data_IF_962567489730
#
_entry.id   IF_962567489730
#
_cell.length_a   1.000
_cell.length_b   1.000
_cell.length_c   1.000
_cell.angle_alpha   90.00
_cell.angle_beta   90.00
_cell.angle_gamma   90.00
#
_symmetry.space_group_name_H-M   'P 1'
#
loop_
_entity.id
_entity.type
_entity.pdbx_description
1 polymer ?
#
# COMPACT_ATOMS: atom_id res chain seq x y z
N UNK A 1 44.34 7.15 -62.29
CA UNK A 1 43.51 7.50 -61.78
C UNK A 1 42.39 6.24 -60.71
N UNK A 2 42.76 6.97 -59.79
CA UNK A 2 41.65 6.18 -58.20
C UNK A 2 41.45 7.55 -57.59
N UNK A 3 40.58 7.71 -57.55
CA UNK A 3 39.67 9.13 -57.05
C UNK A 3 39.81 8.16 -55.47
N UNK A 4 40.22 9.19 -54.25
CA UNK A 4 40.20 9.23 -52.96
C UNK A 4 39.27 10.22 -52.94
N UNK A 5 37.37 10.13 -52.64
CA UNK A 5 36.49 10.24 -52.27
C UNK A 5 36.75 10.96 -50.07
N UNK A 6 37.18 11.68 -50.04
CA UNK A 6 37.00 12.11 -48.60
C UNK A 6 35.84 12.79 -48.07
N UNK A 7 35.42 12.09 -47.46
CA UNK A 7 33.94 12.53 -46.54
C UNK A 7 34.07 12.97 -45.48
N UNK A 8 33.91 14.19 -45.38
CA UNK A 8 33.88 15.25 -44.76
C UNK A 8 32.85 15.28 -43.91
N UNK A 9 33.06 15.06 -42.30
CA UNK A 9 31.54 14.25 -41.52
C UNK A 9 31.50 16.27 -40.95
N UNK A 10 30.29 16.99 -41.20
CA UNK A 10 30.29 17.83 -40.61
C UNK A 10 29.37 17.90 -39.25
N UNK A 11 30.15 17.83 -38.12
CA UNK A 11 29.58 17.80 -36.64
C UNK A 11 29.20 19.42 -36.79
N UNK A 12 27.44 19.36 -36.93
CA UNK A 12 26.75 20.26 -36.91
C UNK A 12 26.75 20.64 -35.42
N UNK A 13 26.96 20.73 -33.92
CA UNK A 13 26.74 21.29 -32.98
C UNK A 13 25.33 21.52 -32.81
N UNK A 14 24.65 20.75 -32.59
CA UNK A 14 22.86 21.27 -31.71
C UNK A 14 23.36 21.99 -30.86
N UNK A 15 22.37 23.19 -30.49
CA UNK A 15 22.74 23.77 -29.03
C UNK A 15 21.67 22.91 -28.84
N UNK A 16 22.02 22.32 -27.43
CA UNK A 16 21.56 22.32 -26.06
C UNK A 16 20.96 23.21 -25.80
N UNK A 17 19.55 23.64 -26.25
CA UNK A 17 18.83 24.00 -25.77
C UNK A 17 18.00 23.25 -24.49
N UNK A 18 18.58 24.17 -23.06
CA UNK A 18 18.04 23.53 -21.88
C UNK A 18 16.71 23.87 -22.02
N UNK A 19 15.80 22.47 -22.33
CA UNK A 19 14.21 23.20 -22.05
C UNK A 19 13.90 23.67 -20.75
N UNK A 20 13.20 25.13 -21.25
CA UNK A 20 12.66 25.78 -20.24
C UNK A 20 11.21 25.17 -19.17
N UNK A 21 11.29 25.69 -18.36
CA UNK A 21 10.31 25.07 -17.52
C UNK A 21 9.05 25.37 -18.02
N UNK A 22 8.41 23.88 -17.70
CA UNK A 22 7.20 23.90 -19.07
C UNK A 22 6.20 25.02 -18.44
N UNK A 23 5.62 25.81 -19.81
CA UNK A 23 4.46 26.70 -19.26
C UNK A 23 3.31 26.19 -18.34
N UNK A 24 2.52 27.33 -17.94
CA UNK A 24 1.28 26.46 -16.97
C UNK A 24 0.33 25.86 -17.76
N UNK A 25 -0.16 26.72 -19.02
CA UNK A 25 -0.67 25.70 -20.00
C UNK A 25 -0.40 24.34 -20.27
N UNK A 26 0.79 24.15 -20.46
CA UNK A 26 1.26 22.83 -20.90
C UNK A 26 1.28 21.70 -19.90
N UNK A 27 1.30 22.75 -18.39
CA UNK A 27 1.13 21.76 -17.61
C UNK A 27 -0.85 21.08 -16.96
N UNK A 28 -1.37 21.93 -17.28
CA UNK A 28 -2.53 22.04 -17.43
C UNK A 28 -3.74 21.31 -18.49
N UNK A 29 -2.55 21.18 -19.71
CA UNK A 29 -3.03 20.35 -20.94
C UNK A 29 -2.62 19.01 -20.18
N UNK A 30 -1.57 18.40 -19.99
CA UNK A 30 -0.84 17.22 -19.59
C UNK A 30 -1.55 16.71 -18.60
N UNK A 31 -2.37 17.43 -17.27
CA UNK A 31 -3.03 16.76 -16.61
C UNK A 31 -4.16 16.73 -17.24
N UNK A 32 -5.01 17.31 -17.58
CA UNK A 32 -6.29 17.23 -18.16
C UNK A 32 -5.96 15.90 -19.14
N UNK A 33 -4.85 15.75 -19.52
CA UNK A 33 -4.85 14.35 -20.92
C UNK A 33 -4.81 13.40 -20.05
N UNK A 34 -3.89 13.38 -18.95
CA UNK A 34 -3.77 12.01 -17.98
C UNK A 34 -5.44 11.94 -17.08
N UNK A 35 -6.01 12.45 -16.95
CA UNK A 35 -7.36 12.63 -15.99
C UNK A 35 -8.79 12.84 -16.76
N UNK A 36 -8.45 13.16 -18.78
CA UNK A 36 -10.00 13.13 -18.85
C UNK A 36 -10.62 11.65 -18.64
N UNK A 37 -10.13 10.59 -18.35
CA UNK A 37 -10.97 9.14 -18.13
C UNK A 37 -11.93 9.59 -17.03
N UNK A 38 -11.42 10.24 -15.92
CA UNK A 38 -11.32 10.37 -14.40
C UNK A 38 -12.70 11.45 -14.66
N UNK A 39 -12.90 12.02 -15.58
CA UNK A 39 -14.54 13.05 -15.42
C UNK A 39 -15.63 12.06 -14.93
N UNK A 40 -15.16 11.08 -15.05
CA UNK A 40 -16.41 10.02 -14.63
C UNK A 40 -15.66 9.57 -13.77
N UNK A 41 -16.03 9.92 -12.18
CA UNK A 41 -15.76 8.71 -10.95
C UNK A 41 -15.89 7.60 -10.88
N UNK A 42 -16.49 6.81 -11.92
CA UNK A 42 -17.05 5.69 -11.64
C UNK A 42 -15.71 4.60 -12.16
N UNK A 43 -15.15 5.69 -13.24
CA UNK A 43 -13.92 5.34 -13.87
C UNK A 43 -12.58 4.98 -13.23
N UNK A 44 -12.82 6.70 -12.24
CA UNK A 44 -11.64 6.30 -11.03
C UNK A 44 -11.80 5.06 -9.69
N UNK A 45 -12.99 5.26 -9.52
CA UNK A 45 -12.78 3.81 -8.49
C UNK A 45 -12.55 2.90 -9.48
N UNK A 46 -12.77 2.33 -10.45
CA UNK A 46 -12.46 1.35 -11.13
C UNK A 46 -10.83 1.13 -11.44
N UNK A 47 -10.24 2.06 -10.94
CA UNK A 47 -8.36 2.31 -11.77
C UNK A 47 -8.12 2.28 -10.35
N UNK A 48 -8.86 2.14 -9.02
CA UNK A 48 -7.98 2.14 -7.84
C UNK A 48 -8.14 3.30 -7.03
N UNK A 49 -8.45 4.59 -7.13
CA UNK A 49 -8.64 5.40 -6.40
C UNK A 49 -9.37 5.44 -5.35
N UNK A 50 -9.19 5.97 -4.24
CA UNK A 50 -9.88 5.73 -3.01
C UNK A 50 -10.32 6.78 -2.25
N UNK A 51 -11.66 7.25 -1.95
CA UNK A 51 -11.99 8.85 -1.61
C UNK A 51 -11.35 9.12 0.07
N UNK A 52 -10.17 9.59 0.28
CA UNK A 52 -9.66 10.02 1.55
C UNK A 52 -9.92 10.88 2.12
N UNK A 53 -11.31 11.79 1.75
CA UNK A 53 -11.80 12.89 2.86
C UNK A 53 -13.22 12.91 2.42
N UNK A 54 -13.54 13.31 3.44
CA UNK A 54 -14.86 14.20 3.12
C UNK A 54 -15.21 15.25 2.09
N UNK A 55 -16.28 16.43 2.01
CA UNK A 55 -16.08 17.68 1.27
C UNK A 55 -14.77 18.40 2.19
N UNK A 56 -13.97 18.73 2.14
CA UNK A 56 -13.18 19.77 2.24
C UNK A 56 -13.70 21.35 1.61
N UNK A 57 -13.91 22.20 2.40
CA UNK A 57 -13.60 23.66 2.17
C UNK A 57 -12.64 24.35 1.05
N UNK A 58 -13.22 24.47 -0.29
CA UNK A 58 -12.44 25.34 -1.23
C UNK A 58 -11.11 24.20 -1.77
N UNK A 59 -11.27 22.57 -1.28
CA UNK A 59 -10.37 22.11 -2.29
C UNK A 59 -11.12 21.07 -2.99
N UNK A 60 -12.37 20.36 -2.07
CA UNK A 60 -13.25 19.55 -2.75
C UNK A 60 -13.20 17.92 -2.21
N UNK A 61 -13.26 16.96 -2.40
CA UNK A 61 -13.09 15.20 -1.89
C UNK A 61 -12.02 15.37 -2.62
N UNK A 62 -10.67 14.65 -1.55
CA UNK A 62 -9.89 13.53 -2.07
C UNK A 62 -10.03 12.35 -2.70
N UNK A 63 -9.32 12.40 -3.58
CA UNK A 63 -9.63 10.13 -4.19
C UNK A 63 -7.97 9.97 -4.14
N UNK A 64 -7.54 9.30 -3.81
CA UNK A 64 -5.96 8.67 -3.66
C UNK A 64 -5.73 7.77 -4.06
N UNK A 65 -4.86 7.59 -5.29
CA UNK A 65 -4.57 6.07 -5.65
C UNK A 65 -3.12 5.72 -5.31
N UNK A 66 -3.40 4.63 -4.48
CA UNK A 66 -2.49 3.94 -3.31
C UNK A 66 -1.01 3.79 -4.06
N UNK A 67 -1.31 2.84 -5.02
CA UNK A 67 0.34 3.15 -5.54
C UNK A 67 0.86 4.44 -5.82
N UNK A 68 0.56 5.04 -7.02
CA UNK A 68 0.84 6.19 -6.89
C UNK A 68 1.63 7.46 -5.83
N UNK A 69 0.40 7.56 -4.83
CA UNK A 69 0.99 8.22 -3.79
C UNK A 69 1.88 7.37 -2.99
N UNK A 70 2.18 6.03 -3.30
CA UNK A 70 3.47 5.21 -2.07
C UNK A 70 4.90 5.82 -3.00
N UNK A 71 4.71 5.77 -4.76
CA UNK A 71 5.57 5.95 -5.46
C UNK A 71 6.19 7.30 -5.38
N UNK A 72 5.25 8.54 -5.19
CA UNK A 72 5.50 9.98 -5.01
C UNK A 72 6.22 10.40 -3.89
N UNK A 73 6.24 9.17 -3.07
CA UNK A 73 6.32 9.31 -1.44
C UNK A 73 7.75 8.96 -1.47
N UNK A 74 8.05 7.55 -2.10
CA UNK A 74 9.37 6.84 -2.23
C UNK A 74 10.41 7.40 -3.21
N UNK A 75 9.81 8.14 -4.29
CA UNK A 75 10.93 8.68 -4.92
C UNK A 75 11.16 9.90 -4.59
N UNK A 76 10.08 10.94 -4.32
CA UNK A 76 9.89 12.89 -3.84
C UNK A 76 10.26 13.51 -5.43
N UNK A 77 9.82 12.45 -6.11
CA UNK A 77 9.39 12.95 -7.88
C UNK A 77 7.99 13.50 -8.36
N UNK A 78 7.11 14.20 -8.71
CA UNK A 78 6.34 14.90 -9.06
C UNK A 78 6.16 13.97 -10.73
N UNK A 79 4.81 13.57 -10.80
CA UNK A 79 4.94 12.83 -12.57
C UNK A 79 3.33 12.96 -12.80
N UNK A 80 3.40 14.29 -13.88
CA UNK A 80 2.26 14.81 -14.56
C UNK A 80 0.94 13.65 -15.00
N UNK A 81 1.48 12.79 -15.55
CA UNK A 81 0.78 11.47 -16.08
C UNK A 81 -0.02 10.54 -15.19
N UNK A 82 0.42 10.65 -13.70
CA UNK A 82 0.13 9.85 -12.96
C UNK A 82 -0.19 10.52 -11.64
N UNK A 83 -1.09 11.34 -11.65
CA UNK A 83 -1.43 12.48 -10.62
C UNK A 83 -1.87 11.19 -9.60
N UNK A 84 -1.14 11.58 -8.28
CA UNK A 84 -1.63 10.30 -7.26
C UNK A 84 -2.91 10.71 -6.09
N UNK A 85 -3.32 12.35 -6.51
CA UNK A 85 -5.17 12.50 -5.54
C UNK A 85 -5.52 13.33 -6.75
N UNK A 86 -6.79 12.90 -7.09
CA UNK A 86 -7.95 13.39 -7.68
C UNK A 86 -8.80 14.02 -6.46
N UNK A 87 -9.30 15.48 -6.93
CA UNK A 87 -9.99 16.45 -6.57
C UNK A 87 -11.84 16.37 -7.29
N UNK A 88 -12.54 15.88 -6.30
CA UNK A 88 -14.11 16.27 -6.78
C UNK A 88 -14.82 17.02 -6.08
N UNK A 89 -15.77 17.68 -6.50
CA UNK A 89 -17.13 18.23 -5.59
C UNK A 89 -18.85 17.66 -6.34
N UNK A 90 -19.27 17.73 -5.30
CA UNK A 90 -20.48 16.19 -5.52
C UNK A 90 -21.60 17.52 -5.33
N UNK A 91 -22.84 17.32 -5.88
CA UNK A 91 -24.22 18.06 -5.96
C UNK A 91 -24.69 16.92 -6.32
N UNK A 92 -26.08 16.55 -5.30
CA UNK A 92 -27.05 15.62 -5.79
C UNK A 92 -26.86 14.16 -6.72
N UNK A 93 -25.34 14.02 -6.14
CA UNK A 93 -25.53 12.95 -6.57
C UNK A 93 -24.17 12.76 -7.75
N UNK A 94 -24.45 13.79 -8.31
CA UNK A 94 -23.78 14.01 -9.87
C UNK A 94 -22.07 14.63 -8.90
N UNK A 95 -20.73 13.90 -9.35
CA UNK A 95 -19.79 13.96 -8.89
C UNK A 95 -19.16 14.74 -10.65
N UNK A 96 -18.27 16.05 -9.64
CA UNK A 96 -17.83 16.13 -11.16
C UNK A 96 -16.15 16.82 -10.26
N UNK A 97 -15.23 16.02 -11.47
CA UNK A 97 -13.58 16.69 -11.62
C UNK A 97 -13.05 18.26 -11.22
N UNK A 98 -12.60 18.43 -10.47
CA UNK A 98 -11.95 19.45 -10.41
C UNK A 98 -10.75 20.28 -10.55
N UNK A 99 -9.57 19.18 -10.08
CA UNK A 99 -8.03 19.24 -10.27
C UNK A 99 -8.00 17.82 -10.30
N UNK A 100 -6.60 18.04 -9.55
CA UNK A 100 -5.57 17.21 -8.95
C UNK A 100 -4.83 17.51 -7.83
N UNK A 101 -4.18 16.80 -6.85
CA UNK A 101 -3.53 17.21 -6.27
C UNK A 101 -1.97 16.09 -6.17
N UNK A 102 -0.93 16.98 -6.13
CA UNK A 102 0.76 15.98 -6.08
C UNK A 102 1.46 16.56 -4.33
N UNK A 103 1.09 15.73 -3.71
CA UNK A 103 1.51 15.27 -2.19
C UNK A 103 2.89 14.73 -2.06
N UNK A 104 4.16 15.38 -1.70
CA UNK A 104 5.23 14.61 -1.90
C UNK A 104 5.99 14.70 -0.36
N UNK A 105 6.92 13.99 0.08
CA UNK A 105 8.18 14.56 1.09
C UNK A 105 8.11 15.52 1.47
N UNK A 106 8.47 16.37 1.11
CA UNK A 106 9.31 17.86 0.61
C UNK A 106 8.97 18.09 -1.17
N UNK A 107 8.83 19.93 -0.62
CA UNK A 107 9.28 20.48 -2.16
C UNK A 107 9.89 19.81 -3.02
N UNK A 108 9.63 19.63 -4.62
CA UNK A 108 10.60 19.21 -5.25
C UNK A 108 11.71 20.11 -5.78
N UNK A 109 12.88 19.94 -6.00
CA UNK A 109 14.16 20.57 -6.21
C UNK A 109 13.83 21.14 -7.69
N UNK A 110 13.16 20.57 -8.18
CA UNK A 110 13.30 21.15 -9.88
C UNK A 110 11.58 21.38 -9.94
N UNK A 111 11.56 22.68 -10.90
CA UNK A 111 10.52 23.47 -11.13
C UNK A 111 8.96 22.56 -11.74
N UNK A 112 8.92 21.36 -11.63
CA UNK A 112 7.86 20.46 -12.54
C UNK A 112 6.92 21.20 -12.51
N UNK A 113 6.29 21.95 -11.40
CA UNK A 113 5.10 23.06 -11.40
C UNK A 113 5.16 23.93 -10.89
N UNK A 114 6.03 24.96 -12.55
CA UNK A 114 6.56 27.00 -12.65
C UNK A 114 4.61 27.27 -11.88
N UNK A 115 5.42 28.39 -11.15
CA UNK A 115 4.47 29.13 -10.38
C UNK A 115 3.49 28.12 -9.57
N UNK A 116 3.39 27.06 -9.12
CA UNK A 116 2.45 26.24 -7.99
C UNK A 116 2.93 27.29 -6.93
N UNK A 117 1.61 27.25 -5.97
CA UNK A 117 1.85 27.26 -4.21
C UNK A 117 1.52 26.16 -3.65
N UNK A 118 3.20 25.72 -3.39
CA UNK A 118 3.53 24.39 -2.34
C UNK A 118 3.44 25.05 -1.00
N UNK A 119 2.22 24.35 -0.63
CA UNK A 119 1.89 24.16 1.16
C UNK A 119 2.45 22.79 1.86
N UNK A 120 2.47 23.66 2.90
CA UNK A 120 2.71 21.94 3.89
C UNK A 120 1.31 21.60 4.13
N UNK A 121 1.26 20.55 4.18
CA UNK A 121 -0.03 19.76 4.84
C UNK A 121 0.71 19.33 6.01
N UNK A 122 0.04 19.35 7.44
CA UNK A 122 0.61 19.29 8.74
C UNK A 122 0.12 17.29 8.90
N UNK A 123 1.62 16.82 9.90
CA UNK A 123 1.45 15.43 9.97
C UNK A 123 0.10 15.32 10.29
N UNK A 124 -0.89 14.40 10.43
CA UNK A 124 -2.27 14.53 10.67
C UNK A 124 -2.60 12.60 10.97
N UNK A 125 -3.38 12.61 12.27
CA UNK A 125 -4.02 11.13 12.11
C UNK A 125 -5.34 11.86 11.97
N UNK A 126 -5.62 10.64 11.19
CA UNK A 126 -6.97 10.01 10.18
C UNK A 126 -8.07 9.11 11.27
N UNK A 127 -9.42 9.72 10.89
CA UNK A 127 -10.33 9.17 11.52
C UNK A 127 -11.21 8.83 10.52
N UNK A 128 -12.09 7.81 11.16
CA UNK A 128 -13.35 7.02 10.19
C UNK A 128 -14.39 7.89 9.45
N UNK A 129 -14.64 8.75 9.84
CA UNK A 129 -15.51 10.02 9.70
C UNK A 129 -14.75 11.10 8.82
N UNK A 130 -13.45 11.32 7.97
CA UNK A 130 -12.65 11.49 7.45
C UNK A 130 -12.18 13.01 8.44
N UNK A 131 -12.65 13.21 9.37
CA UNK A 131 -11.68 14.36 10.56
C UNK A 131 -10.28 13.41 10.68
N UNK A 132 -9.67 14.91 10.66
CA UNK A 132 -8.11 14.81 10.57
C UNK A 132 -7.63 15.72 12.34
N UNK A 133 -6.73 15.62 13.14
CA UNK A 133 -6.28 15.88 13.92
C UNK A 133 -4.49 16.17 13.80
N UNK A 134 -4.20 17.36 14.08
CA UNK A 134 -2.67 17.43 13.90
C UNK A 134 -1.97 16.04 14.54
N UNK A 135 -1.37 15.45 14.49
CA UNK A 135 0.07 14.97 15.44
C UNK A 135 1.47 14.92 14.87
N UNK A 136 2.50 15.01 16.24
CA UNK A 136 3.88 14.72 15.12
C UNK A 136 4.09 12.93 14.98
N UNK A 137 3.54 12.26 15.61
CA UNK A 137 3.35 10.43 15.18
C UNK A 137 2.17 10.11 15.29
N UNK A 138 2.01 8.33 15.04
CA UNK A 138 0.73 7.66 14.87
C UNK A 138 0.41 7.78 16.36
N UNK A 139 1.55 7.60 17.28
CA UNK A 139 1.23 7.16 18.93
C UNK A 139 1.27 8.77 19.50
N UNK A 140 1.07 9.63 18.90
CA UNK A 140 0.96 10.76 19.55
C UNK A 140 -0.93 10.84 19.25
N UNK A 141 -1.29 10.60 18.48
CA UNK A 141 -2.56 10.85 17.94
C UNK A 141 -3.80 9.88 18.82
N UNK A 142 -4.71 10.65 19.25
CA UNK A 142 -5.92 10.17 19.91
C UNK A 142 -6.87 8.94 19.56
N UNK A 143 -6.68 7.66 20.42
CA UNK A 143 -7.65 6.66 19.81
C UNK A 143 -8.88 7.07 18.95
N UNK A 144 -9.63 7.56 19.61
CA UNK A 144 -10.90 8.38 19.40
C UNK A 144 -10.88 9.85 18.66
N UNK A 145 -11.68 10.43 17.69
CA UNK A 145 -11.72 11.55 17.43
C UNK A 145 -12.43 12.45 18.24
N UNK A 146 -11.83 13.59 19.10
CA UNK A 146 -12.56 14.62 20.53
C UNK A 146 -13.98 15.02 20.01
N UNK A 147 -14.73 15.45 18.80
CA UNK A 147 -15.39 16.07 18.45
C UNK A 147 -16.62 14.73 18.13
N UNK A 148 -16.09 13.71 17.28
CA UNK A 148 -17.08 12.51 17.12
C UNK A 148 -16.94 11.48 17.44
N UNK A 149 -15.97 11.21 18.42
CA UNK A 149 -16.12 10.19 19.04
C UNK A 149 -15.50 8.80 18.14
N UNK A 150 -15.12 9.19 17.06
CA UNK A 150 -15.19 8.04 15.71
C UNK A 150 -13.36 7.11 15.93
N UNK A 151 -12.62 6.38 15.75
CA UNK A 151 -11.92 5.64 15.97
C UNK A 151 -10.83 6.07 15.19
N UNK A 152 -9.83 6.11 15.49
CA UNK A 152 -8.52 6.42 14.27
C UNK A 152 -7.98 5.22 13.36
N UNK A 153 -7.61 5.58 12.40
CA UNK A 153 -8.19 4.73 10.87
C UNK A 153 -6.30 4.47 10.72
N UNK A 154 -5.44 5.98 10.70
CA UNK A 154 -4.20 5.85 9.96
C UNK A 154 -3.39 7.53 10.38
N UNK A 155 -2.06 7.55 9.94
CA UNK A 155 -1.39 8.44 10.16
C UNK A 155 -0.48 8.88 9.04
N UNK A 156 -0.26 9.88 8.74
CA UNK A 156 1.00 9.88 7.98
C UNK A 156 1.83 11.43 8.12
N UNK A 157 2.38 11.44 8.19
CA UNK A 157 3.90 12.87 8.27
C UNK A 157 3.42 14.05 7.47
N UNK A 158 4.35 14.66 7.67
CA UNK A 158 3.74 15.92 6.91
C UNK A 158 4.48 15.78 5.43
N UNK A 159 3.35 16.69 4.47
CA UNK A 159 3.66 16.58 3.26
C UNK A 159 3.77 17.93 2.23
N UNK A 160 4.24 18.27 1.22
CA UNK A 160 4.23 19.03 0.31
C UNK A 160 3.37 19.11 -0.55
N UNK A 161 2.31 19.70 -0.23
CA UNK A 161 1.19 19.36 -1.35
C UNK A 161 1.22 20.94 -2.43
N UNK A 162 0.56 20.43 -3.55
CA UNK A 162 0.47 21.36 -4.62
C UNK A 162 -0.55 20.79 -5.68
N UNK A 163 -1.71 22.17 -5.39
CA UNK A 163 -2.77 21.69 -6.86
C UNK A 163 -2.81 22.40 -7.85
N UNK A 164 -3.11 21.51 -8.98
CA UNK A 164 -3.99 21.73 -10.78
C UNK A 164 -5.20 22.17 -10.34
N UNK A 165 -5.66 22.68 -10.71
CA UNK A 165 -7.21 23.10 -10.87
C UNK A 165 -7.40 23.11 -12.38
N UNK A 166 -7.68 22.10 -13.01
CA UNK A 166 -7.57 21.91 -14.52
C UNK A 166 -9.01 21.78 -15.06
N UNK A 167 -9.74 20.83 -13.87
CA UNK A 167 -10.96 21.17 -14.62
C UNK A 167 -12.25 21.97 -14.22
N UNK A 168 -11.91 22.89 -12.79
CA UNK A 168 -12.59 23.35 -12.55
C UNK A 168 -11.67 25.08 -12.27
N UNK A 169 -12.49 25.86 -13.30
CA UNK A 169 -11.83 27.34 -13.10
C UNK A 169 -11.47 27.90 -11.77
N UNK A 170 -10.58 28.60 -11.42
CA UNK A 170 -9.95 29.05 -10.12
C UNK A 170 -10.12 30.70 -10.00
N UNK A 171 -10.36 31.65 -9.78
CA UNK A 171 -10.25 33.13 -9.73
C UNK A 171 -8.76 33.29 -9.23
N UNK A 172 -8.16 32.65 -8.17
CA UNK A 172 -7.33 32.82 -7.43
C UNK A 172 -6.09 31.93 -8.63
N UNK A 173 -6.02 31.27 -9.48
CA UNK A 173 -5.25 30.84 -10.72
C UNK A 173 -4.95 29.12 -10.79
N UNK A 174 -4.37 28.75 -11.77
CA UNK A 174 -4.66 26.95 -12.09
C UNK A 174 -3.71 26.62 -10.69
N UNK A 175 -2.81 26.67 -10.27
CA UNK A 175 -1.98 26.49 -9.16
C UNK A 175 -2.10 27.44 -7.89
N UNK A 176 -3.29 28.07 -7.70
CA UNK A 176 -3.51 28.53 -6.21
C UNK A 176 -3.91 27.53 -5.04
N UNK A 177 -3.61 27.32 -3.83
CA UNK A 177 -3.45 26.77 -2.93
C UNK A 177 -4.55 26.10 -2.67
N UNK A 178 -5.93 27.03 -2.59
CA UNK A 178 -7.52 26.43 -2.50
C UNK A 178 -8.08 27.20 -3.68
N UNK A 179 -9.38 26.49 -4.34
CA UNK A 179 -10.00 27.30 -4.68
C UNK A 179 -11.48 28.09 -4.07
N UNK A 180 -11.70 29.34 -4.12
CA UNK A 180 -12.85 30.02 -3.68
C UNK A 180 -14.12 29.13 -4.02
N UNK A 181 -14.62 29.42 -4.98
CA UNK A 181 -15.42 28.39 -5.98
C UNK A 181 -16.11 27.56 -6.11
N UNK A 182 -15.45 26.94 -4.98
CA UNK A 182 -15.72 25.37 -4.43
C UNK A 182 -16.01 25.55 -2.97
N UNK A 183 -16.08 26.83 -2.39
CA UNK A 183 -17.35 27.19 -0.81
C UNK A 183 -18.56 26.50 -0.93
N UNK A 184 -19.27 26.53 -2.40
CA UNK A 184 -20.87 26.73 -1.76
C UNK A 184 -20.90 24.76 -2.28
N UNK A 185 -19.93 23.89 -2.33
CA UNK A 185 -20.39 23.12 -2.21
C UNK A 185 -20.06 22.48 -0.66
N UNK A 186 -20.02 23.18 0.15
CA UNK A 186 -20.01 22.95 1.39
C UNK A 186 -18.51 22.55 2.47
N UNK A 187 -18.55 21.52 3.28
CA UNK A 187 -17.09 21.48 4.26
C UNK A 187 -17.73 20.30 4.67
N UNK A 188 -16.73 19.60 5.67
CA UNK A 188 -16.85 18.61 6.20
C UNK A 188 -18.18 18.22 6.93
N UNK A 189 -19.13 17.57 6.56
CA UNK A 189 -20.27 17.49 7.27
C UNK A 189 -20.13 16.49 7.92
N UNK A 190 -20.90 16.56 9.26
CA UNK A 190 -20.65 15.14 10.21
C UNK A 190 -21.79 14.19 10.21
N UNK A 191 -22.09 14.05 8.83
CA UNK A 191 -23.06 12.62 8.58
C UNK A 191 -22.98 11.71 7.48
N UNK A 192 -21.93 11.59 6.81
CA UNK A 192 -21.32 10.31 6.19
C UNK A 192 -20.69 9.43 6.96
N UNK A 193 -21.56 8.27 7.65
CA UNK A 193 -20.73 6.87 8.43
C UNK A 193 -20.42 6.01 6.89
N UNK A 194 -19.35 6.48 6.86
CA UNK A 194 -18.90 5.72 5.58
C UNK A 194 -18.09 4.29 6.28
N UNK A 195 -18.98 3.27 5.57
CA UNK A 195 -18.37 1.82 5.54
C UNK A 195 -17.28 1.69 6.79
N UNK A 196 -16.22 1.97 5.81
CA UNK A 196 -15.15 1.96 6.29
C UNK A 196 -14.12 2.96 5.36
N UNK A 197 -12.63 4.14 6.02
CA UNK A 197 -12.76 4.99 5.70
C UNK A 197 -11.75 4.70 4.62
N UNK A 198 -11.26 5.37 3.50
CA UNK A 198 -9.86 4.82 2.06
C UNK A 198 -8.93 5.22 2.85
N UNK A 199 -8.39 6.01 3.91
CA UNK A 199 -7.16 5.73 5.02
C UNK A 199 -6.89 4.22 5.10
N UNK A 200 -7.92 3.54 6.20
CA UNK A 200 -8.03 2.39 6.21
C UNK A 200 -7.57 1.27 5.04
N UNK A 201 -8.28 1.59 3.93
CA UNK A 201 -8.52 0.82 2.67
C UNK A 201 -7.23 0.68 2.15
N UNK A 202 -6.61 2.44 1.95
CA UNK A 202 -5.21 2.53 2.03
C UNK A 202 -4.25 1.89 2.33
N UNK A 203 -4.36 1.70 3.64
CA UNK A 203 -3.42 1.23 4.66
C UNK A 203 -3.72 -0.08 4.55
N UNK A 204 -5.15 -0.94 4.33
CA UNK A 204 -4.65 -2.29 4.46
C UNK A 204 -4.17 -2.60 2.84
N UNK A 205 -4.20 -2.10 1.49
CA UNK A 205 -3.74 -2.69 0.39
C UNK A 205 -2.72 -2.55 -0.09
N UNK A 206 -1.94 -1.27 1.02
CA UNK A 206 -0.60 -1.19 0.57
C UNK A 206 0.15 -2.28 1.61
N UNK A 207 -0.43 -2.18 2.45
CA UNK A 207 0.21 -3.49 3.97
C UNK A 207 0.05 -5.09 3.12
N UNK A 208 -1.06 -5.10 2.34
CA UNK A 208 -0.98 -6.57 1.98
C UNK A 208 -0.15 -6.61 0.74
N UNK A 209 -0.18 -5.32 -0.26
CA UNK A 209 0.77 -5.55 -1.18
C UNK A 209 2.30 -5.43 -1.19
N UNK A 210 2.89 -4.85 0.38
CA UNK A 210 4.12 -5.06 0.51
C UNK A 210 4.77 -6.61 0.75
N UNK A 211 3.54 -7.04 2.06
CA UNK A 211 3.36 -8.42 2.18
C UNK A 211 3.67 -9.39 0.91
N UNK A 212 3.00 -8.83 -0.03
CA UNK A 212 2.91 -9.97 -1.07
C UNK A 212 4.15 -9.69 -1.85
N UNK A 213 5.03 -8.63 -1.96
CA UNK A 213 6.36 -8.87 -2.82
C UNK A 213 7.79 -9.06 -1.65
N UNK A 214 7.17 -8.89 -0.33
CA UNK A 214 7.58 -10.03 0.35
C UNK A 214 7.74 -11.37 0.21
N UNK A 215 6.59 -12.21 0.38
CA UNK A 215 6.50 -13.40 -0.08
C UNK A 215 7.11 -14.15 -1.50
N UNK A 216 6.41 -13.20 -2.38
CA UNK A 216 7.28 -13.57 -3.69
C UNK A 216 8.80 -13.37 -3.71
N UNK A 217 9.62 -12.53 -2.75
CA UNK A 217 11.14 -12.84 -2.40
C UNK A 217 11.34 -14.01 -1.91
N UNK A 218 10.58 -14.68 -0.81
CA UNK A 218 10.54 -15.57 -0.17
C UNK A 218 10.43 -16.95 -0.92
N UNK A 219 9.64 -17.10 -2.03
CA UNK A 219 9.38 -18.12 -2.52
C UNK A 219 10.32 -18.50 -3.45
N UNK A 220 10.77 -16.83 -4.62
CA UNK A 220 12.44 -17.05 -5.42
C UNK A 220 13.25 -17.30 -4.44
N UNK A 221 13.57 -17.04 -3.21
CA UNK A 221 14.44 -17.49 -2.77
C UNK A 221 14.40 -19.15 -2.15
N UNK A 222 13.44 -19.54 -1.70
CA UNK A 222 12.87 -20.97 -1.50
C UNK A 222 13.59 -21.84 -2.57
N UNK A 223 12.76 -21.48 -3.48
CA UNK A 223 13.31 -21.96 -5.08
C UNK A 223 14.70 -22.03 -5.43
N UNK A 224 15.34 -21.23 -5.12
CA UNK A 224 16.59 -21.23 -5.54
C UNK A 224 17.70 -21.89 -4.52
N UNK A 225 17.14 -22.18 -3.25
CA UNK A 225 17.26 -22.71 -2.15
C UNK A 225 17.07 -24.30 -2.38
N UNK A 226 16.33 -24.50 -3.01
CA UNK A 226 15.77 -26.11 -3.31
C UNK A 226 16.53 -26.50 -4.70
N UNK A 227 16.83 -26.12 -5.48
CA UNK A 227 17.25 -26.44 -7.22
C UNK A 227 18.43 -27.03 -6.89
N UNK A 228 19.30 -26.44 -6.06
CA UNK A 228 20.77 -27.62 -5.52
C UNK A 228 21.26 -27.75 -3.97
N UNK A 229 22.12 -28.81 -3.76
CA UNK A 229 22.72 -29.05 -2.32
C UNK A 229 23.96 -27.97 -2.86
N UNK A 230 23.44 -27.45 -1.30
CA UNK A 230 24.66 -26.02 -0.84
C UNK A 230 25.19 -26.09 0.35
N UNK A 231 26.40 -26.43 0.46
CA UNK A 231 27.16 -26.09 1.54
C UNK A 231 26.20 -24.79 2.84
N UNK A 232 26.78 -24.92 3.95
CA UNK A 232 26.52 -24.22 4.78
C UNK A 232 26.73 -22.20 4.63
N UNK A 233 25.78 -21.41 5.29
CA UNK A 233 24.33 -21.66 5.68
C UNK A 233 23.19 -21.07 4.44
N UNK A 234 22.75 -22.13 3.05
CA UNK A 234 22.19 -21.72 1.81
C UNK A 234 21.09 -20.68 2.74
N UNK A 235 20.58 -21.05 3.67
CA UNK A 235 19.52 -20.57 3.98
C UNK A 235 19.23 -19.25 4.90
N UNK A 236 20.57 -18.40 5.18
CA UNK A 236 21.48 -17.29 5.54
C UNK A 236 20.05 -16.37 5.43
N UNK A 237 19.49 -16.36 3.96
CA UNK A 237 19.08 -15.16 3.36
C UNK A 237 17.29 -15.39 3.76
N UNK A 238 16.79 -16.36 3.45
CA UNK A 238 15.23 -16.65 3.85
C UNK A 238 15.09 -16.34 5.19
N UNK A 239 15.83 -16.76 5.77
CA UNK A 239 15.41 -17.58 7.71
C UNK A 239 15.41 -15.79 8.17
N UNK A 240 16.16 -15.16 8.36
CA UNK A 240 16.61 -13.33 8.21
C UNK A 240 15.25 -13.11 7.94
N UNK A 241 14.84 -13.04 6.57
CA UNK A 241 13.94 -12.42 5.95
C UNK A 241 12.31 -13.08 6.48
N UNK A 242 12.29 -14.05 6.54
CA UNK A 242 10.84 -14.63 7.53
C UNK A 242 10.85 -13.74 8.68
N UNK A 243 11.86 -13.66 9.30
CA UNK A 243 11.93 -13.21 10.75
C UNK A 243 11.66 -11.35 10.61
N UNK A 244 12.07 -11.05 9.47
CA UNK A 244 11.83 -9.54 8.99
C UNK A 244 9.97 -9.11 8.62
N UNK A 245 9.63 -10.59 8.30
CA UNK A 245 7.87 -10.52 8.00
C UNK A 245 7.57 -10.71 8.87
N UNK A 246 7.27 -11.43 9.48
CA UNK A 246 6.55 -11.40 11.04
C UNK A 246 7.25 -10.47 12.04
N UNK A 247 8.40 -9.18 12.00
CA UNK A 247 8.65 -8.32 12.69
C UNK A 247 7.68 -7.07 12.06
N UNK A 248 7.75 -7.04 10.57
CA UNK A 248 6.71 -6.07 9.64
C UNK A 248 5.08 -6.18 10.04
N UNK A 249 4.64 -7.28 10.39
CA UNK A 249 3.43 -7.72 10.66
C UNK A 249 2.88 -7.23 11.49
N UNK A 250 3.55 -7.57 12.80
CA UNK A 250 3.49 -7.12 14.27
C UNK A 250 2.95 -5.68 14.17
N UNK A 251 3.41 -4.68 13.64
CA UNK A 251 3.13 -3.05 13.59
C UNK A 251 2.35 -2.72 12.76
N UNK A 252 2.53 -3.16 11.06
CA UNK A 252 1.81 -3.32 10.12
C UNK A 252 0.34 -3.66 10.46
N UNK A 253 0.20 -4.74 10.69
CA UNK A 253 -1.45 -5.59 11.02
C UNK A 253 -2.63 -4.54 11.52
N UNK A 254 -2.27 -3.86 12.30
CA UNK A 254 -3.51 -3.40 13.21
C UNK A 254 -2.39 -1.42 13.16
N UNK A 255 -2.89 -0.43 12.77
CA UNK A 255 -1.80 1.00 12.83
C UNK A 255 -2.43 1.59 13.64
N UNK A 256 -3.62 0.97 14.48
CA UNK A 256 -4.02 1.63 15.64
C UNK A 256 -3.57 0.99 17.27
N UNK A 257 -3.18 0.02 17.02
CA UNK A 257 -2.66 -0.73 17.97
C UNK A 257 -1.17 -0.90 18.17
N UNK A 258 -0.63 -1.22 19.76
CA UNK A 258 0.91 -1.19 20.12
C UNK A 258 1.12 -2.46 18.95
N UNK A 259 3.20 -2.05 18.63
CA UNK A 259 3.78 -1.17 19.62
C UNK A 259 3.96 0.90 18.56
N UNK A 260 3.00 0.36 17.43
CA UNK A 260 3.17 1.83 16.44
C UNK A 260 1.73 2.80 16.35
N UNK A 261 0.78 2.53 17.13
CA UNK A 261 -0.78 3.19 17.48
C UNK A 261 -0.97 3.35 18.56
N UNK A 262 -1.68 4.07 18.86
CA UNK A 262 -2.06 5.06 20.07
C UNK A 262 -2.51 4.25 21.35
N UNK A 263 -3.25 3.35 20.70
CA UNK A 263 -3.44 1.81 22.39
C UNK A 263 -2.54 1.11 22.72
N UNK A 264 -2.61 1.00 24.14
CA UNK A 264 -1.48 0.18 24.79
C UNK A 264 -1.52 -1.13 25.18
N UNK A 265 -0.52 -1.44 25.22
CA UNK A 265 0.13 -3.13 25.07
C UNK A 265 -1.00 -4.19 25.39
N UNK A 266 -1.82 -3.63 26.80
CA UNK A 266 -2.79 -4.39 27.58
C UNK A 266 -4.52 -4.24 26.63
N UNK A 267 -4.40 -3.52 25.38
CA UNK A 267 -5.87 -3.43 25.13
C UNK A 267 -5.30 -4.54 23.71
N UNK A 268 -4.23 -5.00 23.00
CA UNK A 268 -4.15 -5.84 22.40
C UNK A 268 -5.08 -7.77 22.76
N UNK A 269 -5.34 -7.56 24.26
CA UNK A 269 -5.73 -8.90 24.44
C UNK A 269 -7.09 -8.47 24.68
N UNK A 270 -7.94 -6.91 24.76
CA UNK A 270 -8.96 -6.66 24.84
C UNK A 270 -10.17 -6.81 23.51
N UNK A 271 -9.19 -6.59 22.41
CA UNK A 271 -9.91 -6.79 21.32
C UNK A 271 -9.36 -8.05 20.52
N UNK A 272 -10.21 -9.74 20.24
CA UNK A 272 -9.96 -10.22 19.69
C UNK A 272 -9.76 -10.09 18.48
N UNK A 273 -9.58 -9.30 17.64
CA UNK A 273 -9.43 -9.25 16.23
C UNK A 273 -7.78 -8.99 16.18
N UNK A 274 -7.46 -7.71 17.07
CA UNK A 274 -5.64 -7.30 17.11
C UNK A 274 -5.35 -8.82 17.61
N UNK A 275 -5.98 -9.27 18.74
CA UNK A 275 -4.88 -10.74 19.38
C UNK A 275 -4.63 -11.50 18.00
N UNK A 276 -5.82 -11.65 17.43
CA UNK A 276 -5.50 -12.87 16.39
C UNK A 276 -4.27 -12.51 15.08
N UNK A 277 -4.46 -10.78 14.95
CA UNK A 277 -3.73 -10.20 14.24
C UNK A 277 -1.85 -10.41 14.77
N UNK A 278 -1.49 -10.12 15.79
CA UNK A 278 -0.58 -10.74 16.50
C UNK A 278 -0.07 -11.85 16.38
N UNK A 279 -0.83 -12.72 16.95
CA UNK A 279 -0.68 -14.33 16.98
C UNK A 279 -0.13 -14.63 15.56
N UNK A 280 -0.98 -14.20 14.80
CA UNK A 280 -0.91 -14.90 13.17
C UNK A 280 0.90 -14.18 12.92
N UNK A 281 1.06 -12.80 13.14
CA UNK A 281 2.47 -12.08 12.77
C UNK A 281 3.34 -13.22 13.15
N UNK A 282 3.05 -14.21 14.60
CA UNK A 282 4.33 -14.95 15.07
C UNK A 282 4.94 -16.25 14.19
N UNK A 283 4.05 -16.28 13.74
CA UNK A 283 4.22 -17.37 12.59
C UNK A 283 5.54 -17.54 11.04
N UNK A 284 5.41 -16.41 10.92
CA UNK A 284 6.42 -16.05 10.35
C UNK A 284 7.70 -15.96 11.18
N UNK A 285 7.89 -15.62 11.98
CA UNK A 285 8.96 -15.24 12.96
C UNK A 285 9.58 -16.65 13.06
N UNK A 286 8.28 -17.32 13.77
CA UNK A 286 8.80 -19.05 14.09
C UNK A 286 9.36 -19.88 12.77
N UNK A 287 8.63 -19.55 11.68
CA UNK A 287 9.13 -20.31 10.11
C UNK A 287 10.94 -20.18 10.31
N UNK A 288 10.90 -18.46 10.49
CA UNK A 288 12.34 -18.23 9.86
C UNK A 288 13.78 -18.53 11.17
N UNK A 289 13.14 -18.32 12.75
CA UNK A 289 13.89 -18.75 13.72
C UNK A 289 14.72 -20.36 13.56
N UNK A 290 13.20 -20.74 13.15
CA UNK A 290 13.70 -22.25 13.16
C UNK A 290 14.03 -22.65 11.76
N UNK A 291 14.05 -22.34 10.55
CA UNK A 291 14.70 -21.97 9.49
C UNK A 291 16.40 -22.05 9.76
N UNK A 292 16.80 -21.28 10.63
CA UNK A 292 18.42 -20.65 10.88
C UNK A 292 18.52 -21.60 11.65
N UNK A 293 17.95 -22.32 12.99
CA UNK A 293 18.37 -23.45 13.75
C UNK A 293 18.76 -24.41 13.09
N UNK A 294 17.96 -24.86 11.67
CA UNK A 294 18.00 -25.88 11.00
C UNK A 294 19.24 -25.98 10.30
N UNK A 295 19.74 -24.67 9.62
CA UNK A 295 21.02 -24.24 8.97
C UNK A 295 22.03 -25.15 10.13
N UNK A 296 22.05 -24.46 11.27
CA UNK A 296 23.25 -25.23 12.20
C UNK A 296 23.06 -26.43 12.69
N UNK A 297 22.33 -27.27 12.31
CA UNK A 297 22.09 -28.70 12.85
C UNK A 297 21.39 -28.84 14.32
N UNK A 298 21.18 -28.10 15.00
CA UNK A 298 20.46 -27.84 16.23
C UNK A 298 19.48 -28.71 16.36
N UNK A 299 18.42 -28.85 15.58
CA UNK A 299 17.21 -29.83 15.79
C UNK A 299 17.23 -30.62 14.72
N UNK A 300 16.59 -31.54 15.39
CA UNK A 300 16.02 -32.95 14.81
C UNK A 300 14.33 -32.31 13.74
N UNK A 301 14.63 -32.77 12.65
CA UNK A 301 13.98 -32.04 11.40
C UNK A 301 12.16 -33.04 11.48
N UNK A 302 12.03 -33.68 11.76
CA UNK A 302 10.64 -34.77 11.61
C UNK A 302 9.59 -33.82 12.67
N UNK A 303 10.06 -33.57 14.19
CA UNK A 303 9.08 -33.08 14.71
C UNK A 303 8.46 -31.85 14.53
N UNK A 304 9.75 -30.79 14.10
CA UNK A 304 9.38 -29.44 13.58
C UNK A 304 8.68 -29.59 11.92
N UNK A 305 9.08 -30.09 11.18
CA UNK A 305 8.12 -30.23 9.97
C UNK A 305 6.78 -30.36 10.79
N UNK A 306 6.37 -31.12 11.41
CA UNK A 306 4.76 -31.65 12.04
C UNK A 306 4.45 -30.47 12.62
N UNK A 307 5.08 -29.67 13.59
CA UNK A 307 5.40 -28.46 14.29
C UNK A 307 4.84 -27.14 12.99
N UNK A 308 5.65 -26.98 12.05
CA UNK A 308 5.13 -26.04 11.38
C UNK A 308 3.89 -26.34 10.40
N UNK A 309 3.68 -27.41 10.23
CA UNK A 309 2.64 -28.19 9.68
C UNK A 309 1.20 -27.48 10.11
N UNK A 310 1.44 -28.09 11.13
CA UNK A 310 -0.03 -27.56 12.34
C UNK A 310 -0.10 -26.31 12.57
N UNK A 311 1.09 -25.68 12.99
CA UNK A 311 0.68 -24.06 12.56
C UNK A 311 0.46 -23.23 11.30
N UNK A 312 1.06 -23.75 10.39
CA UNK A 312 0.22 -23.34 8.97
C UNK A 312 -1.38 -23.30 8.62
N UNK A 313 -1.71 -25.11 8.88
CA UNK A 313 -2.95 -25.35 9.17
C UNK A 313 -4.23 -24.57 10.08
N UNK A 314 -3.29 -24.64 11.41
CA UNK A 314 -4.23 -23.61 12.25
C UNK A 314 -4.90 -21.84 11.61
N UNK A 315 -3.05 -21.12 11.57
CA UNK A 315 -3.08 -20.06 10.46
C UNK A 315 -4.07 -20.00 9.69
N UNK A 316 -3.69 -21.29 8.55
CA UNK A 316 -4.84 -20.81 7.33
C UNK A 316 -5.88 -20.80 7.44
N UNK A 317 -6.51 -22.08 8.47
CA UNK A 317 -7.99 -22.26 8.98
C UNK A 317 -8.48 -20.98 9.69
N UNK A 318 -8.01 -20.04 10.65
CA UNK A 318 -8.06 -18.78 10.93
C UNK A 318 -9.03 -17.83 10.08
N UNK A 319 -8.04 -17.77 8.85
CA UNK A 319 -8.25 -17.09 7.30
C UNK A 319 -10.08 -17.26 6.97
N UNK A 320 -10.52 -18.70 6.76
CA UNK A 320 -11.81 -18.92 6.78
C UNK A 320 -13.01 -17.98 7.43
N UNK A 321 -12.88 -17.66 9.03
CA UNK A 321 -13.15 -16.92 9.65
C UNK A 321 -12.60 -15.82 10.32
N UNK A 322 -11.78 -15.12 9.41
CA UNK A 322 -11.75 -13.85 9.75
C UNK A 322 -12.36 -12.52 8.75
N UNK A 323 -12.75 -11.91 10.10
CA UNK A 323 -14.03 -10.34 9.14
C UNK A 323 -13.39 -9.14 9.69
N UNK A 324 -12.85 -8.25 8.99
CA UNK A 324 -12.87 -6.59 9.69
C UNK A 324 -14.06 -6.15 10.11
N UNK A 325 -15.18 -6.78 10.17
CA UNK A 325 -16.31 -6.28 10.47
C UNK A 325 -17.26 -6.88 11.89
N UNK A 326 -16.47 -7.85 12.45
CA UNK A 326 -16.81 -9.10 13.23
C UNK A 326 -18.58 -9.28 12.73
N UNK A 327 -18.94 -9.66 11.21
CA UNK A 327 -19.95 -10.28 10.81
C UNK A 327 -19.34 -10.75 9.60
N UNK A 328 -19.82 -12.26 9.40
CA UNK A 328 -20.19 -12.64 8.00
C UNK A 328 -20.90 -11.79 6.65
N UNK A 329 -20.20 -11.01 5.95
CA UNK A 329 -20.15 -10.60 4.96
C UNK A 329 -19.29 -11.04 4.06
N UNK A 330 -19.97 -12.15 2.84
CA UNK A 330 -19.55 -12.40 1.23
C UNK A 330 -19.13 -11.93 0.35
N UNK A 331 -18.13 -10.88 0.55
CA UNK A 331 -17.52 -9.89 -0.55
C UNK A 331 -16.58 -10.49 -1.12
N UNK A 332 -16.05 -9.90 -1.96
CA UNK A 332 -14.09 -9.46 -2.30
C UNK A 332 -13.50 -9.64 -1.74
N UNK A 333 -13.05 -9.15 -0.64
CA UNK A 333 -12.32 -9.62 0.64
C UNK A 333 -12.46 -10.72 1.28
N UNK A 334 -13.55 -10.94 1.78
CA UNK A 334 -13.76 -12.76 2.18
C UNK A 334 -12.95 -13.34 1.23
N UNK A 335 -13.68 -13.02 0.02
CA UNK A 335 -12.90 -14.57 -0.92
C UNK A 335 -11.79 -14.59 -1.37
N UNK A 336 -10.87 -13.40 -1.10
CA UNK A 336 -9.64 -13.11 -1.22
C UNK A 336 -8.74 -13.83 -0.11
N UNK A 337 -9.87 -13.67 1.57
CA UNK A 337 -8.94 -14.43 2.53
C UNK A 337 -8.87 -16.39 2.53
N UNK A 338 -10.13 -16.87 1.90
CA UNK A 338 -10.74 -17.97 1.59
C UNK A 338 -9.46 -18.59 0.77
N UNK A 339 -8.75 -17.68 -0.35
CA UNK A 339 -7.91 -17.76 -1.17
C UNK A 339 -6.20 -18.12 -0.25
N UNK A 340 -6.12 -16.74 0.45
CA UNK A 340 -5.30 -16.95 0.99
C UNK A 340 -4.94 -18.24 2.25
N UNK A 341 -5.95 -18.40 3.00
CA UNK A 341 -6.85 -19.23 3.95
C UNK A 341 -6.01 -20.87 3.56
N UNK A 342 -6.94 -21.13 2.05
CA UNK A 342 -6.42 -22.53 1.46
C UNK A 342 -5.18 -22.56 0.86
N UNK A 343 -4.00 -21.67 0.59
CA UNK A 343 -3.42 -22.21 0.19
C UNK A 343 -2.52 -21.89 1.39
N UNK A 344 -2.27 -21.46 2.48
CA UNK A 344 -2.19 -21.69 3.94
C UNK A 344 -2.32 -23.35 4.41
N UNK A 345 -3.60 -23.86 4.35
CA UNK A 345 -3.66 -24.92 4.82
C UNK A 345 -3.13 -26.22 3.53
N UNK A 346 -2.88 -25.75 2.40
CA UNK A 346 -2.22 -27.18 1.26
C UNK A 346 -1.09 -26.75 1.28
N UNK A 347 -0.56 -25.86 1.96
CA UNK A 347 1.18 -25.73 2.38
C UNK A 347 1.27 -26.67 3.78
N UNK A 348 0.55 -26.57 5.02
CA UNK A 348 0.11 -27.66 6.07
C UNK A 348 0.06 -29.09 5.56
N UNK A 349 -0.74 -29.33 4.56
CA UNK A 349 -1.33 -30.12 4.71
C UNK A 349 0.23 -30.93 3.52
N UNK A 350 0.84 -30.63 2.41
CA UNK A 350 2.01 -30.51 1.76
C UNK A 350 3.15 -31.07 2.78
N UNK A 351 3.50 -30.42 3.76
CA UNK A 351 4.03 -30.67 5.02
C UNK A 351 4.17 -31.99 5.87
N UNK A 352 2.56 -32.10 6.11
CA UNK A 352 2.33 -33.48 7.03
C UNK A 352 2.82 -34.44 5.65
N UNK A 353 2.37 -34.40 4.42
CA UNK A 353 2.15 -36.33 3.85
C UNK A 353 3.88 -36.18 3.43
N UNK A 354 4.84 -34.66 3.44
CA UNK A 354 6.23 -35.19 3.38
C UNK A 354 6.68 -35.43 4.10
N UNK A 355 6.08 -35.79 5.30
CA UNK A 355 6.88 -36.49 6.85
C UNK A 355 6.94 -37.70 6.83
N UNK A 356 5.32 -38.55 5.88
CA UNK A 356 5.41 -39.61 6.19
C UNK A 356 6.01 -40.55 4.86
N UNK A 357 5.71 -39.98 3.76
CA UNK A 357 6.30 -40.53 2.59
C UNK A 357 7.65 -40.18 1.76
N UNK A 358 8.81 -40.82 1.65
CA UNK A 358 10.20 -40.88 1.11
C UNK A 358 9.75 -40.32 -0.47
N UNK A 359 8.73 -41.42 -0.80
CA UNK A 359 8.59 -41.00 -2.46
C UNK A 359 8.33 -39.70 -3.04
N UNK A 360 7.36 -38.83 -1.84
CA UNK A 360 6.28 -37.70 -2.73
C UNK A 360 7.73 -36.77 -2.29
N UNK A 361 8.14 -36.57 -1.20
CA UNK A 361 9.20 -35.71 -0.56
C UNK A 361 9.84 -34.92 -1.14
N UNK A 362 10.78 -35.35 -2.73
CA UNK A 362 11.01 -34.38 -3.64
C UNK A 362 10.03 -33.70 -5.08
N UNK A 363 8.84 -33.75 -4.88
CA UNK A 363 7.57 -33.10 -5.12
C UNK A 363 6.99 -32.40 -4.44
N UNK A 364 7.17 -32.41 -2.97
CA UNK A 364 6.91 -31.27 -1.90
C UNK A 364 7.83 -30.17 -1.55
N UNK A 365 9.13 -30.75 -1.61
CA UNK A 365 10.38 -29.80 -2.22
C UNK A 365 9.82 -28.53 -3.10
N UNK A 366 8.61 -28.73 -4.26
CA UNK A 366 8.00 -27.60 -4.99
C UNK A 366 6.69 -27.16 -4.74
N UNK A 367 5.92 -28.05 -3.92
CA UNK A 367 4.96 -27.32 -3.91
C UNK A 367 5.21 -26.26 -2.43
N UNK A 368 6.23 -25.86 -1.85
CA UNK A 368 6.29 -24.84 -0.65
C UNK A 368 6.57 -23.65 -1.64
N UNK A 369 7.55 -23.57 -2.68
CA UNK A 369 7.75 -22.17 -3.00
C UNK A 369 6.37 -21.74 -4.16
N UNK A 370 5.50 -22.94 -4.60
CA UNK A 370 4.79 -22.74 -5.52
C UNK A 370 3.27 -22.06 -4.56
N UNK A 371 2.91 -22.81 -3.60
CA UNK A 371 2.21 -21.93 -2.62
C UNK A 371 2.80 -20.68 -2.36
N UNK A 372 3.69 -20.58 -1.88
CA UNK A 372 3.83 -19.44 -1.57
C UNK A 372 4.27 -17.81 -2.67
N UNK A 373 4.10 -18.30 -3.88
CA UNK A 373 3.61 -17.78 -4.92
C UNK A 373 2.38 -17.11 -5.22
N UNK A 374 1.95 -18.04 -4.61
CA UNK A 374 0.30 -18.43 -5.18
C UNK A 374 -0.73 -17.29 -4.11
N UNK A 375 0.19 -17.35 -2.80
CA UNK A 375 0.01 -16.69 -1.46
C UNK A 375 0.13 -14.97 -2.12
N UNK A 376 1.50 -14.98 -2.53
CA UNK A 376 2.29 -13.36 -2.69
C UNK A 376 1.16 -13.06 -4.09
N UNK A 377 0.82 -14.21 -5.17
CA UNK A 377 -0.12 -13.45 -5.98
C UNK A 377 -1.26 -12.75 -5.54
N UNK A 378 -2.45 -13.57 -4.68
CA UNK A 378 -3.42 -12.80 -4.09
C UNK A 378 -3.34 -11.57 -3.17
N UNK A 379 -1.97 -11.22 -2.36
CA UNK A 379 -1.51 -10.01 -1.77
C UNK A 379 -1.25 -8.95 -2.65
N UNK A 380 -0.47 -9.46 -3.86
CA UNK A 380 -0.27 -8.24 -4.55
C UNK A 380 -1.26 -7.44 -5.79
N UNK A 381 -2.31 -8.43 -5.83
CA UNK A 381 -3.23 -8.16 -6.46
C UNK A 381 -4.72 -8.09 -5.61
N UNK A 382 -4.37 -7.82 -4.47
CA UNK A 382 -5.37 -7.61 -3.07
C UNK A 382 -6.40 -6.29 -3.25
N UNK A 383 -7.63 -6.37 -3.30
CA UNK A 383 -8.51 -5.20 -3.62
C UNK A 383 -9.10 -5.09 -2.42
N UNK A 384 -9.33 -4.03 -1.66
CA UNK A 384 -10.40 -3.38 -0.42
C UNK A 384 -11.46 -2.55 -1.46
N UNK A 385 -12.70 -3.14 -1.59
CA UNK A 385 -13.94 -2.76 -2.60
C UNK A 385 -15.12 -2.15 -1.94
#
# INVERSE_FOLDING_TARGET
>A
MRSVSLVLILLLGAPLLAAGAPAPEDVVAEVRRATARYVDVATARADGYLQASGMEARHGYHFVQPAAQARALATGTLDLAAPPVLLYVERDGLWQLVGVEYALPSVPPDDALPGAVWHAHEASCHYRDFRELPAASARACPARHSASGEVFVGWHPALAVAHVWAWYPNPDGVFAEANPWLAPYGGLAAREHHPRNPAEMFYSQLTHRVAGVILLTLAALTLWESWRPRPFPWNAVSAPLWVAFGVYLIPSSDPESWPYGPQRFGEIFSDPLVLQHKLLALLPITIGVITALRGVAVLPGRRLARVLAVLALAGGATLFFHFHEGRLHVDAVYLQHVLMGSTAVGVGVALLIGTRTARVRPWLAWAWPAFLAAMATVLLFYRET
#
